data_IF_200355596854
#
_entry.id   IF_200355596854
#
_cell.length_a   1.000
_cell.length_b   1.000
_cell.length_c   1.000
_cell.angle_alpha   90.00
_cell.angle_beta   90.00
_cell.angle_gamma   90.00
#
_symmetry.space_group_name_H-M   'P 1'
#
loop_
_entity.id
_entity.type
_entity.pdbx_description
1 polymer ?
#
# COMPACT_ATOMS: atom_id res chain seq x y z
N UNK A 1 -9.07 -10.98 -15.92
CA UNK A 1 -7.83 -10.53 -15.89
C UNK A 1 -7.53 -9.21 -15.81
N UNK A 2 -8.34 -8.24 -16.40
CA UNK A 2 -7.65 -7.08 -15.87
C UNK A 2 -7.82 -6.61 -14.45
N UNK A 3 -9.25 -7.07 -13.56
CA UNK A 3 -8.81 -6.92 -12.27
C UNK A 3 -8.02 -7.43 -11.15
N UNK A 4 -7.51 -8.60 -11.76
CA UNK A 4 -7.05 -9.91 -10.59
C UNK A 4 -5.73 -9.60 -10.89
N UNK A 5 -5.13 -8.63 -12.05
CA UNK A 5 -3.80 -8.23 -12.39
C UNK A 5 -3.37 -6.95 -12.73
N UNK A 6 -4.04 -6.16 -13.54
CA UNK A 6 -3.78 -5.33 -13.75
C UNK A 6 -4.18 -3.91 -12.90
N UNK A 7 -5.46 -3.95 -12.27
CA UNK A 7 -5.87 -3.22 -11.52
C UNK A 7 -4.90 -3.20 -9.97
N UNK A 8 -4.48 -4.17 -9.37
CA UNK A 8 -3.22 -4.28 -8.15
C UNK A 8 -2.43 -3.79 -8.41
N UNK A 9 -1.87 -4.39 -9.99
CA UNK A 9 -0.27 -3.11 -10.38
C UNK A 9 -0.46 -1.99 -10.20
N UNK A 10 -1.49 -1.17 -10.84
CA UNK A 10 -2.11 -0.16 -11.30
C UNK A 10 -2.44 1.21 -9.66
N UNK A 11 -3.15 0.33 -8.65
CA UNK A 11 -2.99 0.80 -7.75
C UNK A 11 -2.13 0.67 -6.67
N UNK A 12 -1.13 -0.69 -6.65
CA UNK A 12 0.22 -0.14 -5.92
C UNK A 12 1.33 0.50 -6.29
N UNK A 13 1.00 0.87 -7.57
CA UNK A 13 1.92 2.42 -8.15
C UNK A 13 1.29 3.31 -7.97
N UNK A 14 0.04 3.45 -7.65
CA UNK A 14 -1.05 4.91 -7.02
C UNK A 14 -0.03 4.92 -5.46
N UNK A 15 -0.33 3.91 -4.98
CA UNK A 15 -0.04 3.70 -3.27
C UNK A 15 1.66 4.04 -3.40
N UNK A 16 2.30 3.87 -4.51
CA UNK A 16 3.80 4.07 -3.94
C UNK A 16 4.25 5.44 -4.36
N UNK A 17 3.60 6.47 -5.56
CA UNK A 17 3.69 7.47 -5.53
C UNK A 17 3.28 8.80 -4.65
N UNK A 18 2.13 7.47 -3.57
CA UNK A 18 1.38 8.90 -2.83
C UNK A 18 2.49 8.36 -1.38
N UNK A 19 3.39 7.70 -1.70
CA UNK A 19 4.23 7.29 -0.55
C UNK A 19 5.85 8.06 -0.96
N UNK A 20 5.84 7.95 -2.43
CA UNK A 20 6.98 8.84 -2.80
C UNK A 20 6.93 10.28 -2.58
N UNK A 21 5.00 11.03 -2.31
CA UNK A 21 4.89 12.01 -2.05
C UNK A 21 5.70 12.92 -0.99
N UNK A 22 5.04 11.47 0.08
CA UNK A 22 5.57 11.94 1.68
C UNK A 22 6.67 12.07 2.21
N UNK A 23 7.58 11.73 1.38
CA UNK A 23 9.08 11.43 1.25
C UNK A 23 9.62 12.33 0.76
N UNK A 24 8.69 12.98 0.03
CA UNK A 24 9.74 14.23 -1.17
C UNK A 24 9.75 15.20 0.29
N UNK A 25 8.62 15.50 0.62
CA UNK A 25 8.10 16.53 1.73
C UNK A 25 9.22 16.54 2.80
N UNK A 26 9.65 15.21 3.32
CA UNK A 26 10.55 15.06 4.66
C UNK A 26 11.62 15.23 4.02
N UNK A 27 11.81 15.67 2.86
CA UNK A 27 13.31 15.75 2.30
C UNK A 27 14.63 15.04 3.37
N UNK A 28 14.31 13.72 3.35
CA UNK A 28 14.87 12.96 4.31
C UNK A 28 16.38 12.25 4.04
N UNK A 29 16.68 12.09 2.63
CA UNK A 29 17.84 12.03 2.07
C UNK A 29 18.17 12.83 1.26
N UNK A 30 19.35 12.78 0.38
CA UNK A 30 19.55 12.91 -1.33
C UNK A 30 17.96 12.04 -2.10
N UNK A 31 17.92 12.75 -3.38
CA UNK A 31 17.18 11.91 -4.21
C UNK A 31 17.39 10.85 -4.49
N UNK A 32 18.69 10.00 -4.37
CA UNK A 32 18.88 8.80 -4.84
C UNK A 32 18.15 7.86 -3.96
N UNK A 33 18.22 8.16 -2.67
CA UNK A 33 17.81 7.22 -1.38
C UNK A 33 16.47 7.78 -0.95
N UNK A 34 15.53 8.55 -1.34
CA UNK A 34 14.09 9.11 -1.49
C UNK A 34 13.44 8.12 -2.50
N UNK A 35 14.22 8.13 -3.89
CA UNK A 35 13.69 7.14 -5.30
C UNK A 35 13.91 5.48 -4.65
N UNK A 36 15.24 5.64 -3.77
CA UNK A 36 15.46 3.63 -3.69
C UNK A 36 14.29 3.39 -3.46
N UNK A 37 13.94 4.12 -1.64
CA UNK A 37 13.43 3.72 -0.44
C UNK A 37 11.72 3.66 -1.44
N UNK A 38 11.58 4.97 -2.24
CA UNK A 38 9.78 4.90 -2.82
C UNK A 38 9.87 3.21 -3.87
N UNK A 39 10.27 3.32 -4.70
CA UNK A 39 10.75 2.36 -5.58
C UNK A 39 10.71 1.04 -4.80
N UNK A 40 11.34 0.55 -3.65
CA UNK A 40 12.03 -0.25 -2.17
C UNK A 40 10.46 -0.33 -2.16
N UNK A 41 9.57 0.67 -1.80
CA UNK A 41 8.31 0.20 -1.13
C UNK A 41 7.33 -0.12 -2.07
N UNK A 42 6.83 0.63 -3.25
CA UNK A 42 6.85 0.41 -4.72
C UNK A 42 6.08 -1.38 -4.40
N UNK A 43 7.29 -1.99 -4.34
CA UNK A 43 7.51 -3.54 -5.01
C UNK A 43 5.94 -3.81 -3.64
N UNK A 44 6.38 -3.74 -2.32
CA UNK A 44 5.75 -4.35 -1.16
C UNK A 44 4.38 -3.87 -1.31
N UNK A 45 3.68 -2.75 -1.81
CA UNK A 45 2.11 -1.87 -2.01
C UNK A 45 2.01 -2.49 -3.03
N UNK A 46 2.78 -2.89 -4.43
CA UNK A 46 1.64 -3.76 -5.24
C UNK A 46 1.54 -5.19 -4.88
N UNK A 47 2.70 -5.91 -4.05
CA UNK A 47 2.45 -7.49 -3.72
C UNK A 47 0.75 -7.13 -2.86
N UNK A 48 0.56 -6.19 -2.07
CA UNK A 48 -0.21 -6.38 -0.92
C UNK A 48 -1.35 -5.85 -1.30
N UNK A 49 -1.56 -5.08 -2.47
CA UNK A 49 -2.29 -4.50 -3.29
C UNK A 49 -3.49 -6.25 -4.34
N UNK A 50 -2.10 -7.10 -4.34
CA UNK A 50 -2.71 -8.36 -5.11
C UNK A 50 -3.39 -8.97 -4.48
N UNK A 51 -2.91 -8.80 -3.01
CA UNK A 51 -3.89 -10.07 -1.95
C UNK A 51 -4.94 -9.04 -1.35
N UNK A 52 -4.65 -7.77 -1.76
CA UNK A 52 -6.11 -7.40 -1.10
C UNK A 52 -7.21 -7.54 -2.34
N UNK A 53 -6.96 -8.00 -3.84
CA UNK A 53 -7.82 -7.91 -5.01
C UNK A 53 -8.06 -9.04 -5.04
N UNK A 54 -7.18 -10.58 -4.29
CA UNK A 54 -7.46 -11.52 -4.75
C UNK A 54 -7.96 -11.85 -3.49
N UNK A 55 -8.37 -11.77 -2.25
CA UNK A 55 -8.73 -12.26 -1.05
C UNK A 55 -9.34 -12.90 -0.55
N UNK A 56 -10.33 -13.00 -1.85
CA UNK A 56 -11.74 -14.33 -1.85
C UNK A 56 -11.53 -15.72 -1.90
N UNK A 57 -9.90 -15.77 -2.90
CA UNK A 57 -9.05 -16.94 -2.89
C UNK A 57 -8.75 -17.37 -1.81
N UNK A 58 -8.44 -16.65 -0.67
CA UNK A 58 -7.87 -17.04 0.77
C UNK A 58 -9.44 -16.87 1.84
N UNK A 59 -10.00 -15.97 1.65
CA UNK A 59 -11.14 -16.21 2.55
C UNK A 59 -12.37 -17.30 2.00
N UNK A 60 -12.63 -17.45 0.70
CA UNK A 60 -13.50 -18.70 0.41
C UNK A 60 -12.82 -19.99 0.25
N UNK A 61 -11.42 -20.70 0.69
CA UNK A 61 -11.06 -21.47 0.72
C UNK A 61 -11.98 -22.37 1.47
N UNK A 62 -12.28 -22.19 2.78
CA UNK A 62 -12.89 -23.45 3.55
C UNK A 62 -11.80 -23.88 4.67
N UNK A 63 -10.59 -23.59 4.32
CA UNK A 63 -9.15 -24.14 4.95
C UNK A 63 -9.28 -23.12 5.94
N UNK A 64 -9.44 -21.56 6.37
CA UNK A 64 -8.95 -20.69 7.24
C UNK A 64 -9.89 -21.01 8.41
N UNK A 65 -9.75 -20.39 9.36
CA UNK A 65 -10.66 -20.45 10.63
C UNK A 65 -11.42 -19.69 10.15
N UNK A 66 -12.72 -19.62 10.94
CA UNK A 66 -13.79 -18.89 10.82
C UNK A 66 -13.69 -17.19 10.33
N UNK A 67 -12.84 -16.92 11.18
CA UNK A 67 -12.34 -15.22 11.62
C UNK A 67 -11.94 -14.75 10.25
N UNK A 68 -10.92 -15.61 10.10
CA UNK A 68 -10.06 -15.40 8.19
C UNK A 68 -10.96 -15.31 6.73
N UNK A 69 -12.24 -16.09 7.13
CA UNK A 69 -13.27 -16.06 6.17
C UNK A 69 -14.17 -14.87 6.34
N UNK A 70 -13.94 -14.15 7.40
CA UNK A 70 -14.26 -12.46 7.11
C UNK A 70 -13.57 -11.86 6.24
N UNK A 71 -14.05 -11.38 4.85
CA UNK A 71 -13.00 -10.48 3.87
C UNK A 71 -12.80 -8.82 4.49
N UNK A 72 -13.87 -8.38 5.61
CA UNK A 72 -13.47 -6.81 6.08
C UNK A 72 -12.07 -7.35 6.95
N UNK A 73 -12.62 -7.88 7.99
CA UNK A 73 -11.46 -8.67 8.68
C UNK A 73 -10.43 -8.52 7.89
N UNK A 74 -9.79 -9.61 7.27
CA UNK A 74 -8.47 -9.99 6.65
C UNK A 74 -8.48 -8.93 6.03
N UNK A 75 -8.88 -7.92 5.35
CA UNK A 75 -8.65 -6.35 4.59
C UNK A 75 -7.79 -5.88 5.85
N UNK A 76 -8.63 -5.37 7.16
CA UNK A 76 -7.88 -4.72 7.96
C UNK A 76 -6.96 -5.00 8.44
N UNK A 77 -6.46 -6.40 8.63
CA UNK A 77 -5.21 -7.46 8.93
C UNK A 77 -4.44 -6.56 7.75
N UNK A 78 -4.53 -6.72 6.60
CA UNK A 78 -3.78 -6.38 5.24
C UNK A 78 -3.08 -5.07 5.85
N UNK A 79 -4.24 -4.28 5.89
CA UNK A 79 -4.02 -2.44 6.39
C UNK A 79 -2.87 -2.47 7.24
N UNK A 80 -3.18 -2.89 8.62
CA UNK A 80 -2.08 -3.23 9.93
C UNK A 80 -0.81 -3.71 9.20
N UNK A 81 -0.44 -4.44 8.36
CA UNK A 81 0.26 -5.51 8.43
C UNK A 81 0.82 -4.16 6.90
N UNK A 82 0.46 -3.83 6.78
CA UNK A 82 1.01 -2.84 4.97
C UNK A 82 1.48 -1.85 5.82
N UNK A 83 0.79 -0.87 6.29
CA UNK A 83 1.09 -0.12 7.66
C UNK A 83 2.61 -0.71 8.21
N UNK A 84 2.46 -1.17 8.85
CA UNK A 84 3.96 -2.03 9.50
C UNK A 84 5.10 -1.81 8.59
N UNK A 85 5.03 -2.76 7.17
CA UNK A 85 5.73 -2.69 6.70
C UNK A 85 6.39 -1.18 6.05
N UNK A 86 5.41 -0.62 4.97
CA UNK A 86 5.99 0.79 5.08
C UNK A 86 6.86 1.42 6.30
N UNK A 87 6.27 1.51 7.89
CA UNK A 87 6.43 1.85 8.85
C UNK A 87 8.42 1.64 9.05
N UNK A 88 8.43 0.10 9.11
CA UNK A 88 9.74 -0.21 9.12
C UNK A 88 10.83 0.23 8.01
N UNK A 89 9.99 -0.32 6.96
CA UNK A 89 10.75 0.80 5.85
C UNK A 89 11.19 1.98 5.61
N UNK A 90 10.79 2.93 6.34
CA UNK A 90 10.50 4.35 6.63
C UNK A 90 11.04 4.36 7.47
N UNK A 91 11.30 3.76 8.77
CA UNK A 91 12.56 3.85 9.79
C UNK A 91 14.05 4.17 9.52
N UNK A 92 14.05 4.12 8.49
CA UNK A 92 15.59 4.54 7.73
C UNK A 92 15.99 6.28 7.88
N UNK A 93 14.56 6.65 7.55
CA UNK A 93 14.35 7.93 7.66
C UNK A 93 14.15 9.14 8.83
N UNK A 94 14.23 8.31 10.32
CA UNK A 94 13.64 8.42 11.06
C UNK A 94 14.28 9.82 11.73
N UNK A 95 15.68 10.28 10.85
CA UNK A 95 16.53 11.29 11.26
C UNK A 95 16.71 12.68 10.48
N UNK A 96 15.48 12.41 9.21
CA UNK A 96 15.35 13.54 8.17
C UNK A 96 15.24 14.95 9.22
N UNK A 97 15.47 15.98 8.26
CA UNK A 97 15.35 17.49 8.30
C UNK A 97 14.65 18.26 7.63
N UNK A 98 13.50 17.15 6.79
CA UNK A 98 12.60 18.37 6.15
C UNK A 98 11.34 18.81 6.94
N UNK A 99 10.47 19.73 6.00
CA UNK A 99 9.51 20.34 6.88
C UNK A 99 8.31 19.21 6.65
N UNK A 100 8.18 18.14 6.11
CA UNK A 100 6.98 16.95 6.07
C UNK A 100 6.34 16.67 7.15
N UNK A 101 5.86 15.21 7.01
CA UNK A 101 5.35 14.57 7.76
C UNK A 101 5.86 14.57 8.92
N UNK A 102 7.11 13.79 8.82
CA UNK A 102 8.35 12.94 9.60
C UNK A 102 7.91 11.77 9.52
N UNK A 103 8.35 11.08 9.96
CA UNK A 103 8.46 9.38 10.08
C UNK A 103 7.47 9.41 10.95
N UNK A 104 5.95 9.35 10.92
CA UNK A 104 4.96 9.20 11.63
C UNK A 104 3.95 7.93 11.16
N UNK A 105 3.58 7.28 12.09
CA UNK A 105 3.06 6.20 11.97
C UNK A 105 1.23 6.26 11.10
N UNK A 106 1.40 7.96 11.03
CA UNK A 106 0.15 8.40 10.58
C UNK A 106 0.12 7.59 8.43
N UNK A 107 1.18 8.11 8.16
CA UNK A 107 1.50 7.92 6.33
C UNK A 107 1.33 6.79 6.40
N UNK A 108 1.74 6.16 6.74
CA UNK A 108 2.01 4.54 6.93
C UNK A 108 0.29 3.74 7.19
N UNK A 109 -0.22 4.11 8.22
CA UNK A 109 -1.68 3.72 7.99
C UNK A 109 -2.53 4.40 6.83
N UNK A 110 -2.30 5.31 6.78
CA UNK A 110 -2.82 6.11 5.27
C UNK A 110 -2.53 5.19 4.10
N UNK A 111 -1.29 4.66 3.83
CA UNK A 111 -0.72 3.54 3.03
C UNK A 111 -1.12 2.13 3.07
N UNK A 112 -1.66 1.86 4.13
CA UNK A 112 -2.27 0.31 4.85
C UNK A 112 -3.82 0.89 4.20
N UNK A 113 -4.44 1.57 4.82
CA UNK A 113 -6.27 2.03 4.14
C UNK A 113 -5.78 1.73 2.88
N UNK A 114 -5.45 2.77 2.02
CA UNK A 114 -5.19 2.99 0.93
C UNK A 114 -5.27 1.27 0.13
N UNK A 115 -3.88 0.46 0.39
CA UNK A 115 -4.14 -0.66 0.00
C UNK A 115 -5.31 -1.60 -0.09
N UNK A 116 -5.22 -1.74 1.47
CA UNK A 116 -6.88 -2.20 1.51
C UNK A 116 -8.47 -2.22 0.94
N UNK A 117 -8.26 -0.77 0.81
CA UNK A 117 -9.51 -0.03 0.37
C UNK A 117 -9.45 -0.48 -1.31
N UNK A 118 -8.22 -0.73 -1.82
CA UNK A 118 -8.22 -0.59 -3.17
C UNK A 118 -8.73 -1.28 -4.21
N UNK A 119 -9.46 -2.24 -4.01
CA UNK A 119 -10.31 -3.20 -4.56
C UNK A 119 -11.46 -2.16 -4.97
N UNK A 120 -12.07 -1.61 -3.40
CA UNK A 120 -13.40 -0.74 -3.68
C UNK A 120 -12.79 0.75 -4.55
N UNK A 121 -11.85 1.18 -4.48
CA UNK A 121 -11.86 2.52 -5.32
C UNK A 121 -11.06 2.18 -6.53
N UNK A 122 -11.73 1.15 -7.24
CA UNK A 122 -11.01 0.62 -8.37
C UNK A 122 -12.42 1.30 -9.55
N UNK A 123 -12.92 0.42 -9.08
CA UNK A 123 -14.50 0.71 -9.82
C UNK A 123 -14.72 2.43 -9.96
N UNK A 124 -14.31 3.26 -8.81
CA UNK A 124 -14.08 4.88 -9.17
C UNK A 124 -13.30 5.40 -9.89
N UNK A 125 -12.47 4.70 -10.53
CA UNK A 125 -11.02 5.16 -11.01
C UNK A 125 -10.97 4.44 -12.44
N UNK A 126 -11.22 3.30 -12.77
CA UNK A 126 -10.83 2.63 -14.05
C UNK A 126 -11.71 3.41 -15.10
N UNK A 127 -12.95 4.08 -15.52
CA UNK A 127 -13.21 5.10 -16.59
C UNK A 127 -12.31 6.27 -16.38
N UNK A 128 -11.46 6.31 -15.84
CA UNK A 128 -10.37 7.47 -16.38
C UNK A 128 -9.00 7.19 -16.81
N UNK A 129 -8.98 6.18 -16.70
CA UNK A 129 -7.51 5.56 -17.07
C UNK A 129 -7.71 5.44 -18.53
N UNK A 130 -6.72 5.37 -19.58
CA UNK A 130 -6.21 5.70 -20.83
C UNK A 130 -6.24 4.18 -21.40
N UNK A 131 -7.25 2.79 -21.05
CA UNK A 131 -7.30 1.30 -21.63
C UNK A 131 -8.47 0.89 -21.34
#
# INVERSE_FOLDING_TARGET
MALEIVAPIIMGVIAGIIDIGFMVKDLSGDAKSTIGHGVGAMTYLIAFSFVAFNIELATNSGFLPTFFQNQIAVLIILALITATVVHAKSAVFAKSRGPGTHETWLHSIILGVLVAASPFIWPLIEGYLPF
#
